data_IF_455471167536
#
_entry.id   IF_455471167536
#
_cell.length_a   1.000
_cell.length_b   1.000
_cell.length_c   1.000
_cell.angle_alpha   90.00
_cell.angle_beta   90.00
_cell.angle_gamma   90.00
#
_symmetry.space_group_name_H-M   'P 1'
#
loop_
_entity.id
_entity.type
_entity.pdbx_description
1 polymer ?
#
# COMPACT_ATOMS: atom_id res chain seq x y z
N UNK A 1 17.64 -4.27 2.89
CA UNK A 1 18.31 -5.77 2.61
C UNK A 1 17.03 -6.39 3.69
N UNK A 2 16.47 -7.71 2.36
CA UNK A 2 14.79 -8.47 3.51
C UNK A 2 14.76 -8.92 3.95
N UNK A 3 15.47 -8.22 5.50
CA UNK A 3 16.21 -9.55 6.38
C UNK A 3 14.57 -9.35 7.42
N UNK A 4 14.05 -8.36 6.53
CA UNK A 4 12.90 -8.35 7.87
C UNK A 4 11.27 -8.71 7.31
N UNK A 5 11.16 -9.92 6.54
CA UNK A 5 9.89 -10.37 5.74
C UNK A 5 10.49 -11.42 5.04
N UNK A 6 10.93 -12.34 5.86
CA UNK A 6 11.38 -13.54 5.27
C UNK A 6 10.04 -14.29 4.24
N UNK A 7 8.68 -14.47 4.51
CA UNK A 7 7.59 -14.79 4.36
C UNK A 7 7.11 -14.40 2.43
N UNK A 8 7.86 -13.40 2.22
CA UNK A 8 8.21 -12.33 0.73
C UNK A 8 8.49 -13.34 0.04
N UNK A 9 9.49 -14.48 0.30
CA UNK A 9 10.35 -15.36 -0.76
C UNK A 9 9.27 -16.62 -0.87
N UNK A 10 8.55 -16.65 -0.60
CA UNK A 10 7.21 -17.86 -0.49
C UNK A 10 6.37 -17.65 -1.68
N UNK A 11 6.37 -16.66 -1.83
CA UNK A 11 5.11 -15.71 -2.65
C UNK A 11 5.95 -15.81 -4.26
N UNK A 12 4.59 -15.70 -4.90
CA UNK A 12 4.58 -15.93 -6.41
C UNK A 12 4.64 -14.74 -7.11
N UNK A 13 5.73 -14.38 -8.07
CA UNK A 13 6.37 -13.48 -8.90
C UNK A 13 5.22 -12.95 -9.59
N UNK A 14 4.57 -14.07 -10.51
CA UNK A 14 3.81 -13.73 -11.43
C UNK A 14 2.50 -13.14 -11.17
N UNK A 15 1.62 -14.17 -9.66
CA UNK A 15 0.56 -13.89 -9.45
C UNK A 15 0.39 -13.29 -7.92
N UNK A 16 1.21 -12.30 -7.16
CA UNK A 16 1.63 -11.84 -6.45
C UNK A 16 2.39 -10.18 -6.70
N UNK A 17 3.69 -10.55 -6.71
CA UNK A 17 4.50 -9.35 -6.96
C UNK A 17 4.17 -8.29 -7.97
N UNK A 18 3.76 -9.23 -9.24
CA UNK A 18 3.64 -8.77 -10.43
C UNK A 18 2.48 -7.45 -10.48
N UNK A 19 1.51 -8.15 -10.19
CA UNK A 19 0.35 -7.14 -10.21
C UNK A 19 0.46 -6.47 -8.79
N UNK A 20 0.85 -6.34 -7.85
CA UNK A 20 0.92 -5.75 -6.80
C UNK A 20 1.41 -4.26 -7.54
N UNK A 21 2.85 -4.47 -8.31
CA UNK A 21 3.68 -3.97 -8.61
C UNK A 21 3.63 -2.80 -9.67
N UNK A 22 2.58 -3.62 -10.68
CA UNK A 22 1.91 -2.91 -11.47
C UNK A 22 0.95 -2.42 -11.25
N UNK A 23 0.44 -2.09 -10.49
CA UNK A 23 -0.84 -1.20 -9.72
C UNK A 23 0.18 -0.06 -8.93
N UNK A 24 1.14 -0.31 -7.91
CA UNK A 24 1.67 0.69 -7.44
C UNK A 24 2.38 1.52 -9.05
N UNK A 25 2.70 0.92 -9.62
CA UNK A 25 3.81 2.23 -10.24
C UNK A 25 2.69 2.84 -11.94
N UNK A 26 1.67 2.19 -11.90
CA UNK A 26 0.43 2.52 -12.84
C UNK A 26 -0.72 3.37 -12.32
N UNK A 27 -1.22 2.72 -11.25
CA UNK A 27 -2.31 3.29 -10.60
C UNK A 27 -2.02 4.59 -9.58
N UNK A 28 -0.98 4.12 -8.70
CA UNK A 28 -0.80 4.75 -7.76
C UNK A 28 0.18 6.08 -7.66
N UNK A 29 0.85 6.01 -9.29
CA UNK A 29 2.50 6.45 -9.28
C UNK A 29 3.32 6.56 -7.98
N UNK A 30 3.30 5.80 -8.11
CA UNK A 30 4.33 5.17 -6.85
C UNK A 30 5.91 5.62 -6.86
N UNK A 31 7.06 5.93 -6.04
CA UNK A 31 8.31 5.91 -6.48
C UNK A 31 9.02 4.31 -5.60
N UNK A 32 9.64 4.24 -6.48
CA UNK A 32 10.79 2.51 -6.32
C UNK A 32 11.34 2.69 -4.82
N UNK A 33 11.76 3.77 -4.44
CA UNK A 33 11.94 4.24 -3.19
C UNK A 33 11.35 4.09 -1.89
N UNK A 34 10.24 4.13 -2.26
CA UNK A 34 9.11 3.79 -1.15
C UNK A 34 8.63 2.47 -0.74
N UNK A 35 8.79 1.07 -1.98
CA UNK A 35 9.17 0.17 -1.89
C UNK A 35 9.96 -0.22 -1.39
N UNK A 36 10.85 -0.04 -1.52
CA UNK A 36 12.17 -0.34 -0.89
C UNK A 36 12.32 -0.17 0.74
N UNK A 37 11.76 0.99 1.15
CA UNK A 37 11.54 1.58 2.43
C UNK A 37 10.67 1.09 2.91
N UNK A 38 9.45 0.06 2.37
CA UNK A 38 8.64 -0.17 3.23
C UNK A 38 7.84 -1.93 1.71
N UNK A 39 8.74 -3.36 1.26
CA UNK A 39 8.96 -3.80 1.26
C UNK A 39 7.35 -5.00 1.77
N UNK A 40 7.37 -4.71 2.95
CA UNK A 40 6.01 -5.38 3.42
C UNK A 40 4.96 -4.89 2.59
N UNK A 41 4.56 -3.87 1.81
CA UNK A 41 3.23 -3.74 0.86
C UNK A 41 3.39 -4.56 0.12
N UNK A 42 4.03 -5.94 -0.42
CA UNK A 42 3.95 -6.91 -1.04
C UNK A 42 2.95 -7.75 0.32
N UNK A 43 3.26 -7.92 1.30
CA UNK A 43 2.29 -8.60 2.35
C UNK A 43 1.00 -8.46 2.34
N UNK A 44 0.65 -7.29 1.87
CA UNK A 44 -0.73 -6.89 1.63
C UNK A 44 -1.74 -7.00 0.52
N UNK A 45 -2.97 -7.51 1.00
CA UNK A 45 -3.68 -7.75 -0.52
C UNK A 45 -4.42 -6.76 -1.15
N UNK A 46 -4.04 -6.94 -2.49
CA UNK A 46 -4.40 -5.91 -3.38
C UNK A 46 -5.60 -5.95 -3.80
N UNK A 47 -6.66 -6.45 -3.50
CA UNK A 47 -8.17 -6.41 -3.69
C UNK A 47 -8.29 -5.95 -2.88
N UNK A 48 -8.08 -6.28 -1.25
CA UNK A 48 -8.74 -6.23 -0.05
C UNK A 48 -8.52 -4.98 0.67
N UNK A 49 -7.23 -4.15 0.38
CA UNK A 49 -6.61 -3.56 1.33
C UNK A 49 -5.62 -2.67 0.68
N UNK A 50 -4.92 -2.97 -0.43
CA UNK A 50 -4.21 -2.02 -1.17
C UNK A 50 -5.00 -1.01 -2.10
N UNK A 51 -6.26 -1.33 -2.72
CA UNK A 51 -6.59 -0.92 -3.70
C UNK A 51 -8.00 -0.01 -3.51
N UNK A 52 -8.48 -0.45 -2.36
CA UNK A 52 -9.51 -0.20 -1.84
C UNK A 52 -8.99 1.39 -0.70
N UNK A 53 -8.42 1.08 -0.11
CA UNK A 53 -7.26 2.38 0.84
C UNK A 53 -7.03 3.64 -0.44
N UNK A 54 -5.99 2.94 -1.18
CA UNK A 54 -5.79 4.03 -2.29
C UNK A 54 -6.92 5.16 -3.35
N UNK A 55 -8.09 4.37 -3.32
CA UNK A 55 -9.41 4.84 -3.94
C UNK A 55 -9.93 5.72 -2.70
N UNK A 56 -10.33 5.65 -1.79
CA UNK A 56 -10.58 6.56 -0.90
C UNK A 56 -9.97 7.63 -0.42
N UNK A 57 -8.15 7.35 -0.71
CA UNK A 57 -7.52 8.67 -0.69
C UNK A 57 -7.82 9.67 -1.97
N UNK A 58 -7.77 8.94 -2.91
CA UNK A 58 -7.74 9.87 -4.47
C UNK A 58 -8.97 10.43 -4.45
N UNK A 59 -10.21 9.89 -3.35
CA UNK A 59 -11.77 10.56 -3.57
C UNK A 59 -11.50 11.54 -2.56
N UNK A 60 -10.57 11.56 -1.19
CA UNK A 60 -10.98 12.44 -0.46
C UNK A 60 -9.40 13.58 -0.88
N UNK A 61 -8.74 13.11 -1.97
CA UNK A 61 -7.86 14.28 -2.09
C UNK A 61 -6.53 14.11 -0.89
N UNK A 62 -6.57 13.05 -0.34
CA UNK A 62 -5.51 12.74 0.40
C UNK A 62 -4.14 11.86 0.39
N UNK A 63 -2.94 12.59 0.27
CA UNK A 63 -1.85 11.77 0.17
C UNK A 63 -0.98 11.52 1.50
N UNK A 64 -0.82 10.45 2.17
CA UNK A 64 0.14 10.02 2.57
C UNK A 64 0.84 8.74 2.68
N UNK A 65 1.90 8.70 3.45
CA UNK A 65 3.22 7.30 3.04
C UNK A 65 2.61 6.18 2.91
N UNK A 66 2.88 5.16 2.36
CA UNK A 66 2.70 3.63 2.08
C UNK A 66 2.60 3.18 3.33
N UNK A 67 3.09 3.36 4.47
CA UNK A 67 3.04 2.63 5.40
C UNK A 67 2.55 3.20 6.77
N UNK A 68 1.86 4.49 6.24
CA UNK A 68 0.88 4.60 7.40
C UNK A 68 -0.86 4.27 6.66
N UNK A 69 -0.80 4.43 5.31
CA UNK A 69 -1.54 3.99 4.49
C UNK A 69 -2.56 2.52 4.69
N UNK A 70 -1.00 1.54 5.00
CA UNK A 70 -1.26 0.25 4.97
C UNK A 70 -1.35 -0.50 6.19
N UNK A 71 -0.55 0.11 7.16
CA UNK A 71 -0.34 -0.55 8.36
C UNK A 71 -1.62 -0.17 9.81
N UNK A 72 -1.99 0.83 9.12
CA UNK A 72 -3.13 1.46 9.75
C UNK A 72 -4.31 0.56 9.85
N UNK A 73 -5.19 0.27 11.32
CA UNK A 73 -6.66 0.03 11.21
C UNK A 73 -7.60 0.41 10.27
N UNK A 74 -8.66 0.05 10.06
CA UNK A 74 -9.63 0.68 9.39
C UNK A 74 -10.04 1.69 10.18
N UNK A 75 -10.39 1.59 11.27
CA UNK A 75 -11.35 2.57 12.31
C UNK A 75 -9.64 3.98 12.52
N UNK A 76 -8.18 3.63 12.09
CA UNK A 76 -7.04 4.95 12.02
C UNK A 76 -7.54 5.66 11.17
N UNK A 77 -7.61 4.30 10.06
CA UNK A 77 -7.52 4.98 8.70
C UNK A 77 -8.62 5.80 8.03
N UNK A 78 -9.61 5.45 8.75
CA UNK A 78 -11.04 6.48 8.33
C UNK A 78 -10.86 7.65 9.15
N UNK A 79 -10.15 7.52 10.25
CA UNK A 79 -9.99 8.96 10.96
C UNK A 79 -9.13 10.05 10.56
N UNK A 80 -7.76 9.25 9.96
CA UNK A 80 -6.61 9.82 9.02
C UNK A 80 -7.70 10.73 7.86
N UNK A 81 -8.18 9.85 7.33
CA UNK A 81 -9.05 10.37 6.08
C UNK A 81 -10.13 11.85 6.28
N UNK A 82 -10.79 11.40 7.40
CA UNK A 82 -11.93 12.71 8.08
C UNK A 82 -11.24 13.82 8.56
N UNK A 83 -9.82 13.66 8.98
CA UNK A 83 -9.68 15.24 10.03
C UNK A 83 -9.01 15.95 8.71
N UNK A 84 -8.64 15.72 7.48
CA UNK A 84 -7.92 16.61 6.54
C UNK A 84 -9.27 17.50 5.90
N UNK A 85 -10.61 17.47 5.97
CA UNK A 85 -11.61 17.82 5.51
C UNK A 85 -12.77 18.63 6.06
N UNK A 86 -11.27 19.54 7.36
CA UNK A 86 -11.92 20.51 8.16
C UNK A 86 -11.38 21.45 7.75
#
# INVERSE_FOLDING_TARGET
MTLRCPGLFTFSIQNNFKPKFDYFSQEMEGELDELKNFPQYFAFSLDKRIKPRHIQLVDNGVSIPLSLMLKTTDEEFNHLISQKNG
#
